data_IF_706963800527
#
_entry.id   IF_706963800527
#
_cell.length_a   1.000
_cell.length_b   1.000
_cell.length_c   1.000
_cell.angle_alpha   90.00
_cell.angle_beta   90.00
_cell.angle_gamma   90.00
#
_symmetry.space_group_name_H-M   'P 1'
#
loop_
_entity.id
_entity.type
_entity.pdbx_description
1 polymer ?
#
# COMPACT_ATOMS: atom_id res chain seq x y z
N UNK A 1 -9.47 23.87 21.87
CA UNK A 1 -7.89 23.99 21.75
C UNK A 1 -7.58 22.56 21.22
N UNK A 2 -8.31 21.54 22.38
CA UNK A 2 -8.47 20.17 22.48
C UNK A 2 -9.29 19.27 21.53
N UNK A 3 -10.05 19.90 20.80
CA UNK A 3 -10.96 19.20 20.09
C UNK A 3 -10.26 19.12 18.83
N UNK A 4 -9.72 20.15 17.97
CA UNK A 4 -8.95 20.14 16.93
C UNK A 4 -7.48 19.09 17.26
N UNK A 5 -6.97 18.75 18.35
CA UNK A 5 -6.34 17.96 18.52
C UNK A 5 -6.25 16.74 18.48
N UNK A 6 -7.77 16.53 19.40
CA UNK A 6 -8.19 15.10 19.06
C UNK A 6 -8.69 14.50 17.83
N UNK A 7 -9.09 15.51 16.96
CA UNK A 7 -9.60 15.74 15.53
C UNK A 7 -8.34 14.95 14.69
N UNK A 8 -7.12 15.50 14.75
CA UNK A 8 -6.03 15.01 13.69
C UNK A 8 -5.54 13.96 14.59
N UNK A 9 -5.68 13.23 15.67
CA UNK A 9 -4.98 12.41 16.57
C UNK A 9 -6.00 10.84 15.90
N UNK A 10 -7.16 11.36 15.74
CA UNK A 10 -8.04 9.88 15.22
C UNK A 10 -7.57 9.70 13.53
N UNK A 11 -7.48 11.05 12.93
CA UNK A 11 -7.30 11.18 11.48
C UNK A 11 -5.68 9.81 11.18
N UNK A 12 -4.69 10.61 12.19
CA UNK A 12 -3.31 10.08 12.12
C UNK A 12 -3.50 8.67 12.23
N UNK A 13 -4.31 8.33 13.39
CA UNK A 13 -4.63 6.98 14.05
C UNK A 13 -4.71 6.14 12.79
N UNK A 14 -6.21 6.40 12.13
CA UNK A 14 -6.34 5.98 10.99
C UNK A 14 -5.61 5.74 9.99
N UNK A 15 -5.54 6.68 9.64
CA UNK A 15 -4.34 6.53 8.33
C UNK A 15 -2.94 5.47 8.50
N UNK A 16 -2.53 5.86 9.76
CA UNK A 16 -1.63 5.02 9.95
C UNK A 16 -2.08 3.68 9.43
N UNK A 17 -3.05 2.85 10.44
CA UNK A 17 -3.60 1.47 10.25
C UNK A 17 -3.63 1.47 8.76
N UNK A 18 -4.58 2.44 7.72
CA UNK A 18 -4.30 2.46 6.24
C UNK A 18 -2.92 2.41 5.97
N UNK A 19 -1.46 2.75 5.78
CA UNK A 19 -0.69 2.86 5.90
C UNK A 19 0.37 1.37 6.42
N UNK A 20 -0.29 1.11 7.31
CA UNK A 20 0.50 -0.66 7.66
C UNK A 20 -0.01 -1.60 6.85
N UNK A 21 -1.77 -1.76 6.85
CA UNK A 21 -2.14 -2.54 6.05
C UNK A 21 -1.79 -2.15 4.24
N UNK A 22 -1.81 -1.53 3.90
CA UNK A 22 -1.28 -0.92 2.49
C UNK A 22 -0.12 -1.31 2.13
N UNK A 23 1.07 -1.14 2.86
CA UNK A 23 2.32 -1.75 3.04
C UNK A 23 2.68 -3.35 2.89
N UNK A 24 1.18 -4.22 4.12
CA UNK A 24 1.95 -5.46 4.02
C UNK A 24 1.01 -6.06 2.45
N UNK A 25 -0.14 -5.24 2.10
CA UNK A 25 -0.25 -5.80 0.83
C UNK A 25 0.84 -5.51 -0.09
N UNK A 26 1.29 -4.97 -0.36
CA UNK A 26 2.11 -4.21 -1.61
C UNK A 26 3.25 -4.88 -1.59
N UNK A 27 3.94 -5.65 0.02
CA UNK A 27 4.64 -6.48 0.30
C UNK A 27 4.73 -7.57 0.01
N UNK A 28 3.60 -8.27 0.42
CA UNK A 28 2.84 -9.83 -0.60
C UNK A 28 2.88 -9.59 -1.71
N UNK A 29 2.18 -8.82 -2.18
CA UNK A 29 2.04 -8.44 -4.31
C UNK A 29 3.56 -8.86 -4.81
N UNK A 30 4.63 -8.12 -4.15
CA UNK A 30 5.65 -7.64 -4.29
C UNK A 30 6.49 -9.29 -4.54
N UNK A 31 6.47 -10.09 -3.58
CA UNK A 31 6.97 -11.24 -2.85
C UNK A 31 6.44 -12.34 -3.91
N UNK A 32 4.90 -11.96 -3.81
CA UNK A 32 4.08 -13.26 -4.99
C UNK A 32 4.84 -12.85 -6.80
N UNK A 33 5.02 -11.77 -6.87
CA UNK A 33 5.27 -11.11 -8.16
C UNK A 33 6.64 -11.52 -8.29
N UNK A 34 7.70 -11.89 -7.41
CA UNK A 34 9.03 -12.46 -8.23
C UNK A 34 9.23 -13.64 -7.31
N UNK A 35 8.51 -14.76 -6.75
CA UNK A 35 8.49 -15.55 -7.01
C UNK A 35 7.69 -16.44 -7.97
N UNK A 36 6.79 -16.08 -8.32
CA UNK A 36 5.52 -16.20 -9.89
C UNK A 36 6.44 -16.41 -10.54
N UNK A 37 7.40 -15.21 -11.29
CA UNK A 37 8.10 -15.03 -12.19
C UNK A 37 9.51 -15.97 -11.97
N UNK A 38 9.64 -16.11 -10.53
CA UNK A 38 11.27 -17.55 -10.24
C UNK A 38 10.59 -18.68 -10.68
N UNK A 39 8.96 -19.39 -10.49
CA UNK A 39 8.78 -20.71 -11.08
C UNK A 39 8.39 -20.59 -12.15
N UNK A 40 7.40 -19.62 -13.04
CA UNK A 40 7.14 -19.70 -14.25
C UNK A 40 8.74 -19.53 -15.23
N UNK A 41 9.69 -19.55 -14.47
CA UNK A 41 11.18 -19.77 -15.54
C UNK A 41 11.62 -20.74 -15.49
N UNK A 42 11.43 -21.44 -14.76
CA UNK A 42 11.58 -22.73 -14.20
C UNK A 42 10.60 -24.55 -14.98
N UNK A 43 9.35 -23.62 -15.15
CA UNK A 43 8.56 -24.92 -15.60
C UNK A 43 8.34 -24.53 -17.24
N UNK A 44 8.91 -24.23 -18.17
CA UNK A 44 8.66 -24.25 -19.45
C UNK A 44 8.21 -25.10 -20.27
N UNK A 45 7.68 -25.86 -19.64
CA UNK A 45 7.38 -27.02 -20.54
C UNK A 45 5.48 -27.28 -19.87
N UNK A 46 4.94 -26.61 -20.81
CA UNK A 46 3.03 -26.83 -20.75
C UNK A 46 2.22 -25.88 -20.91
N UNK A 47 2.15 -25.50 -21.96
CA UNK A 47 0.95 -24.38 -22.30
C UNK A 47 0.24 -24.35 -21.02
N UNK A 48 -0.88 -23.32 -20.86
CA UNK A 48 -1.02 -21.60 -21.56
C UNK A 48 -0.48 -20.31 -20.86
N UNK A 49 0.30 -19.86 -21.95
CA UNK A 49 0.98 -18.61 -21.88
C UNK A 49 0.43 -17.99 -22.03
N UNK A 50 -1.27 -17.84 -21.82
CA UNK A 50 -2.29 -16.36 -21.99
C UNK A 50 -2.56 -16.35 -20.51
N UNK A 51 -2.85 -17.39 -19.45
CA UNK A 51 -3.32 -17.22 -18.11
C UNK A 51 -2.19 -16.53 -17.67
N UNK A 52 -1.32 -16.60 -17.79
CA UNK A 52 0.43 -16.56 -16.88
C UNK A 52 0.20 -14.70 -16.96
N UNK A 53 -0.28 -14.46 -18.69
CA UNK A 53 0.14 -12.85 -18.39
C UNK A 53 -1.50 -12.32 -17.78
N UNK A 54 -2.48 -13.19 -17.99
CA UNK A 54 -3.27 -12.09 -17.38
C UNK A 54 -3.13 -12.15 -15.63
N UNK A 55 -2.38 -13.65 -15.31
CA UNK A 55 -2.95 -13.18 -13.59
C UNK A 55 -1.23 -12.67 -13.28
N UNK A 56 -0.51 -12.23 -14.11
CA UNK A 56 0.53 -11.02 -13.59
C UNK A 56 0.16 -10.06 -13.85
N UNK A 57 -0.84 -9.73 -14.68
CA UNK A 57 -1.47 -8.39 -15.04
C UNK A 57 -2.42 -7.71 -13.49
N UNK A 58 -3.23 -8.64 -12.91
CA UNK A 58 -3.84 -8.99 -12.36
C UNK A 58 -3.07 -8.28 -11.14
N UNK A 59 -2.38 -8.90 -10.94
CA UNK A 59 -0.92 -8.79 -9.60
C UNK A 59 -0.49 -7.81 -9.97
N UNK A 60 -0.29 -7.09 -10.75
CA UNK A 60 0.29 -5.78 -10.86
C UNK A 60 -0.74 -4.19 -10.56
N UNK A 61 -2.07 -4.85 -11.13
CA UNK A 61 -2.89 -3.85 -11.27
C UNK A 61 -3.04 -4.14 -9.19
N UNK A 62 -3.29 -4.95 -8.66
CA UNK A 62 -2.97 -4.90 -7.13
C UNK A 62 -2.05 -4.33 -6.59
N UNK A 63 -0.91 -4.38 -6.87
CA UNK A 63 0.17 -4.14 -6.17
C UNK A 63 0.16 -2.35 -6.37
N UNK A 64 -0.29 -2.02 -8.03
CA UNK A 64 -0.41 -0.26 -8.05
C UNK A 64 -1.48 0.27 -7.35
N UNK A 65 -2.28 -0.53 -7.25
CA UNK A 65 -3.79 0.03 -6.20
C UNK A 65 -3.05 -0.59 -4.62
N UNK A 66 -2.40 -0.78 -3.67
CA UNK A 66 -1.62 -0.81 -3.05
C UNK A 66 -1.01 0.31 -2.80
N UNK A 67 -0.31 0.21 -3.67
CA UNK A 67 0.55 1.26 -3.58
C UNK A 67 0.80 3.34 -3.82
N UNK A 68 -0.57 3.28 -4.39
CA UNK A 68 -1.41 4.36 -4.62
C UNK A 68 -1.92 4.67 -3.39
N UNK A 69 -2.65 3.64 -2.66
CA UNK A 69 -3.58 3.88 -1.32
C UNK A 69 -2.08 4.45 -0.01
N UNK A 70 -0.92 3.64 0.02
CA UNK A 70 -0.07 4.60 0.47
C UNK A 70 0.55 5.63 0.31
N UNK A 71 0.70 6.09 -0.66
CA UNK A 71 0.51 7.07 -0.96
C UNK A 71 -0.13 7.99 -1.00
N UNK A 72 -1.16 8.30 -1.18
CA UNK A 72 -2.33 9.10 -0.36
C UNK A 72 -2.85 9.03 1.20
N UNK A 73 -2.85 7.50 1.62
CA UNK A 73 -2.60 7.96 3.14
C UNK A 73 -1.38 8.26 3.40
N UNK A 74 -0.19 8.22 3.10
CA UNK A 74 1.09 8.88 3.76
C UNK A 74 1.07 10.44 3.58
N UNK A 75 0.63 10.89 2.50
CA UNK A 75 0.17 12.22 2.11
C UNK A 75 -0.87 12.86 3.47
N UNK A 76 -1.61 12.06 3.82
CA UNK A 76 -2.81 11.96 4.71
C UNK A 76 -2.46 12.34 6.33
N UNK A 77 -1.65 11.44 6.49
CA UNK A 77 -0.97 10.99 7.64
C UNK A 77 0.28 12.14 7.82
N UNK A 78 1.14 12.62 7.00
CA UNK A 78 2.09 13.94 6.90
C UNK A 78 1.33 14.83 7.01
N UNK A 79 0.23 15.47 6.66
CA UNK A 79 -0.50 16.59 6.28
C UNK A 79 -1.10 16.54 7.76
N UNK A 80 -1.86 15.83 8.56
CA UNK A 80 -1.97 15.78 9.98
C UNK A 80 -0.96 15.89 10.84
N UNK A 81 -0.16 15.39 11.15
CA UNK A 81 1.06 15.40 11.74
C UNK A 81 1.57 16.56 11.79
N UNK A 82 1.95 17.21 10.63
CA UNK A 82 2.14 18.68 10.61
C UNK A 82 1.41 20.20 11.23
N UNK A 83 -0.03 19.74 10.88
CA UNK A 83 -1.28 20.36 11.63
C UNK A 83 -0.95 20.25 12.83
N UNK A 84 -0.73 19.03 13.78
CA UNK A 84 -0.77 18.80 15.07
C UNK A 84 -0.08 19.66 15.16
N UNK A 85 1.16 19.93 15.09
CA UNK A 85 2.36 19.55 15.85
C UNK A 85 2.53 21.47 15.87
N UNK A 86 2.16 21.79 14.56
CA UNK A 86 1.33 23.24 14.22
C UNK A 86 0.70 23.45 15.60
N UNK A 87 -0.02 23.10 16.00
CA UNK A 87 -1.42 23.52 17.05
C UNK A 87 -0.68 23.21 18.62
N UNK A 88 0.67 21.94 18.31
CA UNK A 88 1.21 21.56 19.93
C UNK A 88 2.20 22.78 19.87
N UNK A 89 2.48 23.84 19.07
CA UNK A 89 3.49 24.96 19.13
C UNK A 89 2.55 26.03 19.56
N UNK A 90 1.79 26.01 19.71
CA UNK A 90 0.78 27.15 19.72
C UNK A 90 0.33 27.32 21.02
#
# INVERSE_FOLDING_TARGET
MEYKKIYYYIISLITFFILLWGAIDFVSASINLTTGKFMALQEKSSEPAMDEYYQQRVAQDRMFDSLARMLISGSIFLYSKYRLSKIERT
#
